data_IF_366176099015
#
_entry.id   IF_366176099015
#
_cell.length_a   1.000
_cell.length_b   1.000
_cell.length_c   1.000
_cell.angle_alpha   90.00
_cell.angle_beta   90.00
_cell.angle_gamma   90.00
#
_symmetry.space_group_name_H-M   'P 1'
#
loop_
_entity.id
_entity.type
_entity.pdbx_description
1 polymer ?
#
# COMPACT_ATOMS: atom_id res chain seq x y z
N UNK A 1 0.06 -8.28 2.22
CA UNK A 1 -0.93 -7.46 1.10
C UNK A 1 -1.20 -7.93 0.04
N UNK A 2 -2.00 -8.95 -0.75
CA UNK A 2 -2.08 -8.49 -2.28
C UNK A 2 -1.54 -7.81 -2.85
N UNK A 3 -0.80 -7.54 -3.89
CA UNK A 3 -0.84 -6.65 -5.25
C UNK A 3 -2.20 -5.64 -5.38
N UNK A 4 -2.05 -4.91 -5.41
CA UNK A 4 -3.09 -4.00 -6.30
C UNK A 4 -3.31 -4.33 -7.68
N UNK A 5 -4.42 -4.89 -8.12
CA UNK A 5 -4.71 -5.18 -9.36
C UNK A 5 -5.69 -4.35 -10.27
N UNK A 6 -6.17 -4.34 -11.81
CA UNK A 6 -6.45 -3.83 -12.52
C UNK A 6 -8.00 -4.96 -13.00
N UNK A 7 -8.88 -4.92 -13.42
CA UNK A 7 -9.97 -5.12 -14.11
C UNK A 7 -8.98 -6.36 -15.56
N UNK A 8 -7.83 -5.76 -15.39
CA UNK A 8 -7.13 -7.44 -16.67
C UNK A 8 -6.07 -8.11 -15.47
N UNK A 9 -6.09 -7.63 -14.55
CA UNK A 9 -5.23 -8.74 -13.55
C UNK A 9 -3.79 -8.11 -13.46
N UNK A 10 -3.76 -6.59 -14.18
CA UNK A 10 -1.91 -6.10 -14.26
C UNK A 10 -1.79 -5.63 -12.86
N UNK A 11 -0.66 -6.00 -12.27
CA UNK A 11 -0.07 -5.54 -11.36
C UNK A 11 0.24 -4.07 -11.11
N UNK A 12 -0.83 -3.51 -10.48
CA UNK A 12 -0.75 -2.16 -10.33
C UNK A 12 0.10 -1.33 -9.61
N UNK A 13 0.06 -1.78 -8.51
CA UNK A 13 1.08 -1.64 -6.87
C UNK A 13 1.44 -2.96 -5.92
N UNK A 14 2.98 -3.26 -5.77
CA UNK A 14 3.23 -4.34 -5.08
C UNK A 14 3.55 -3.92 -3.56
N UNK A 15 3.01 -4.05 -2.56
CA UNK A 15 3.60 -3.82 -1.22
C UNK A 15 4.28 -4.43 -0.42
N UNK A 16 5.48 -4.40 -0.12
CA UNK A 16 6.18 -5.18 0.54
C UNK A 16 6.79 -3.92 1.69
N UNK A 17 7.31 -4.68 3.03
CA UNK A 17 7.59 -3.92 3.76
C UNK A 17 8.98 -3.29 3.57
N UNK A 18 8.92 -2.42 3.26
CA UNK A 18 10.48 -1.17 3.03
C UNK A 18 10.00 -0.63 1.95
N UNK A 19 11.23 0.20 0.94
CA UNK A 19 11.27 1.09 -0.28
C UNK A 19 10.12 0.82 -1.56
N UNK A 20 9.66 1.28 -1.95
CA UNK A 20 8.68 0.64 -3.61
C UNK A 20 9.64 -0.06 -4.65
N UNK A 21 8.85 -0.94 -4.86
CA UNK A 21 9.86 -2.26 -5.44
C UNK A 21 8.78 -1.97 -6.95
N UNK A 22 9.28 -0.94 -8.03
CA UNK A 22 8.58 -0.79 -9.15
C UNK A 22 8.82 -1.91 -9.87
N UNK A 23 9.58 -2.37 -10.22
CA UNK A 23 10.12 -3.65 -10.93
C UNK A 23 8.95 -4.96 -11.39
N UNK A 24 8.50 -4.95 -10.13
CA UNK A 24 7.92 -5.88 -10.05
C UNK A 24 5.69 -5.18 -10.96
N UNK A 25 5.28 -4.41 -11.12
CA UNK A 25 4.40 -3.62 -11.11
C UNK A 25 4.49 -3.76 -12.76
N UNK A 26 3.43 -3.52 -12.99
CA UNK A 26 2.76 -3.46 -14.72
C UNK A 26 3.41 -2.23 -14.72
N UNK A 27 4.22 -2.32 -16.35
CA UNK A 27 4.99 -1.00 -16.93
C UNK A 27 4.18 0.01 -17.38
N UNK A 28 2.75 -0.14 -17.11
CA UNK A 28 2.00 0.86 -17.31
C UNK A 28 1.90 1.86 -16.16
N UNK A 29 2.18 1.23 -15.00
CA UNK A 29 1.50 2.00 -13.64
C UNK A 29 3.02 1.97 -12.77
N UNK A 30 3.62 1.49 -13.49
CA UNK A 30 5.29 2.00 -12.96
C UNK A 30 5.71 3.05 -12.60
N UNK A 31 6.04 4.02 -11.75
CA UNK A 31 6.10 5.11 -11.28
C UNK A 31 5.14 6.39 -11.12
N UNK A 32 3.87 5.73 -11.33
CA UNK A 32 2.72 6.44 -11.26
C UNK A 32 1.58 6.29 -10.40
N UNK A 33 2.30 5.34 -9.53
CA UNK A 33 1.85 4.67 -8.07
C UNK A 33 2.29 4.85 -6.71
N UNK A 34 1.68 4.90 -6.12
CA UNK A 34 2.09 5.19 -4.58
C UNK A 34 1.37 5.06 -3.65
N UNK A 35 1.96 3.93 -2.36
CA UNK A 35 1.06 3.65 -1.25
C UNK A 35 1.59 4.82 0.04
N UNK A 36 0.91 4.60 1.24
CA UNK A 36 1.40 5.07 2.77
C UNK A 36 2.57 4.11 2.79
N UNK A 37 3.69 4.31 3.21
CA UNK A 37 4.64 3.34 3.28
C UNK A 37 4.90 2.77 4.88
N UNK A 38 3.69 3.42 5.80
CA UNK A 38 3.21 3.40 7.02
C UNK A 38 1.83 2.47 7.24
N UNK A 39 1.58 1.65 6.22
CA UNK A 39 0.33 1.35 6.19
C UNK A 39 -0.36 -0.06 6.93
N UNK A 40 0.51 -0.63 8.03
CA UNK A 40 1.02 -1.58 8.93
C UNK A 40 0.39 -1.05 10.28
N UNK A 41 0.68 0.37 10.01
CA UNK A 41 0.84 1.43 11.12
C UNK A 41 -0.71 2.19 11.37
N UNK A 42 -0.86 2.64 10.17
CA UNK A 42 -2.37 3.44 9.91
C UNK A 42 -3.17 2.98 9.75
N UNK A 43 -3.32 1.67 9.08
CA UNK A 43 -4.35 1.10 8.84
C UNK A 43 -4.57 1.85 7.04
N UNK A 44 -4.07 2.56 7.00
CA UNK A 44 -4.41 3.28 5.72
C UNK A 44 -3.69 2.90 4.24
N UNK A 45 -4.96 2.06 3.52
CA UNK A 45 -4.17 0.75 2.35
C UNK A 45 -5.07 1.85 1.22
N UNK A 46 -5.01 3.16 0.87
CA UNK A 46 -5.15 4.14 -0.07
C UNK A 46 -4.51 3.86 -0.97
N UNK A 47 -4.39 3.97 -2.42
CA UNK A 47 -3.45 3.79 -3.53
C UNK A 47 -3.89 5.10 -3.90
N UNK A 48 -2.73 5.99 -4.21
CA UNK A 48 -2.83 6.78 -5.38
C UNK A 48 -1.66 6.98 -6.38
N UNK A 49 -2.95 7.36 -7.58
CA UNK A 49 -2.40 7.34 -8.73
C UNK A 49 -2.38 8.45 -9.37
N UNK A 50 -0.97 8.78 -10.06
CA UNK A 50 -0.49 9.89 -10.57
C UNK A 50 -0.81 9.83 -12.06
N UNK A 51 -0.57 11.32 -12.47
CA UNK A 51 -1.58 10.82 -13.88
C UNK A 51 -2.39 10.19 -14.81
N UNK A 52 -3.40 10.35 -14.15
CA UNK A 52 -4.09 9.10 -14.38
C UNK A 52 -5.11 9.64 -15.72
N UNK A 53 -5.42 8.71 -16.95
CA UNK A 53 -5.35 8.65 -18.49
C UNK A 53 -6.72 8.16 -18.14
N UNK A 54 -7.45 8.43 -19.41
CA UNK A 54 -8.62 7.38 -19.52
C UNK A 54 -8.57 5.96 -19.33
N UNK A 55 -7.89 5.55 -19.91
CA UNK A 55 -7.16 4.06 -20.18
C UNK A 55 -7.44 3.27 -18.45
N UNK A 56 -6.75 4.25 -17.70
CA UNK A 56 -6.75 4.20 -15.97
C UNK A 56 -8.30 3.72 -15.58
N UNK A 57 -9.09 4.53 -16.29
CA UNK A 57 -10.44 4.25 -15.43
C UNK A 57 -10.96 2.65 -15.94
N UNK A 58 -11.59 2.08 -14.17
CA UNK A 58 -11.91 0.78 -14.10
C UNK A 58 -11.90 0.53 -12.72
N UNK A 59 -12.08 -0.30 -12.45
CA UNK A 59 -12.40 -0.99 -10.97
C UNK A 59 -10.75 -1.39 -10.35
N UNK A 60 -9.59 -1.28 -9.39
CA UNK A 60 -8.97 -1.52 -8.34
C UNK A 60 -8.97 -2.58 -7.51
N UNK A 61 -8.69 -3.93 -7.33
CA UNK A 61 -8.87 -4.55 -6.52
C UNK A 61 -7.56 -5.05 -5.62
N UNK A 62 -7.65 -4.94 -4.32
CA UNK A 62 -6.49 -5.41 -3.15
C UNK A 62 -7.10 -6.17 -2.56
N UNK A 63 -6.90 -7.34 -2.12
CA UNK A 63 -7.07 -8.32 -1.22
C UNK A 63 -6.35 -8.49 0.29
N UNK A 64 -6.93 -8.52 1.12
CA UNK A 64 -6.51 -8.92 2.52
C UNK A 64 -6.32 -10.08 2.66
N UNK A 65 -5.46 -10.81 3.06
CA UNK A 65 -5.14 -11.95 3.51
C UNK A 65 -5.28 -12.07 4.94
N UNK A 66 -5.84 -12.06 6.14
CA UNK A 66 -6.39 -11.95 7.52
C UNK A 66 -4.56 -11.99 7.91
N UNK A 67 -4.21 -11.61 8.38
CA UNK A 67 -2.88 -10.92 9.13
C UNK A 67 -3.14 -11.88 10.22
N UNK A 68 -3.24 -12.98 10.61
CA UNK A 68 -2.98 -13.92 11.81
C UNK A 68 -2.07 -13.91 12.67
N UNK A 69 -1.65 -12.35 13.03
CA UNK A 69 -0.02 -12.09 13.26
C UNK A 69 -0.34 -10.67 14.32
N UNK A 70 -0.68 -11.22 15.69
CA UNK A 70 -0.87 -9.56 16.47
C UNK A 70 -0.47 -8.89 16.21
N UNK A 71 -0.84 -7.84 15.75
CA UNK A 71 -0.43 -6.06 15.81
C UNK A 71 -0.19 -5.64 17.29
N UNK A 72 1.10 -6.22 18.12
CA UNK A 72 1.56 -5.94 19.49
C UNK A 72 2.16 -4.63 19.12
N UNK A 73 0.98 -3.34 19.59
CA UNK A 73 1.83 -2.16 20.02
C UNK A 73 2.48 -2.40 21.67
N UNK A 74 3.70 -2.08 21.39
CA UNK A 74 4.33 -2.05 22.58
C UNK A 74 4.03 -0.67 23.11
N UNK A 75 2.70 -0.92 24.63
CA UNK A 75 2.49 0.26 25.18
C UNK A 75 3.74 1.25 25.05
N UNK A 76 3.33 2.48 24.57
CA UNK A 76 4.00 3.99 24.38
C UNK A 76 3.69 4.38 25.76
N UNK A 77 5.01 4.19 26.40
CA UNK A 77 4.77 4.76 28.17
C UNK A 77 4.63 6.31 27.55
N UNK A 78 3.58 7.09 28.52
CA UNK A 78 3.43 8.54 28.20
C UNK A 78 4.92 9.19 28.86
N UNK A 79 5.60 10.17 27.88
CA UNK A 79 6.44 11.04 28.41
C UNK A 79 6.24 11.78 29.57
N UNK A 80 7.26 10.99 30.86
CA UNK A 80 6.88 11.67 32.15
C UNK A 80 7.51 13.64 32.15
N UNK A 81 6.84 13.72 32.54
CA UNK A 81 7.04 15.39 32.74
C UNK A 81 8.72 15.84 32.90
N UNK A 82 8.80 16.47 31.74
CA UNK A 82 10.23 17.46 31.74
C UNK A 82 9.94 18.43 32.56
N UNK A 83 11.02 17.77 33.36
CA UNK A 83 11.86 19.07 34.90
C UNK A 83 12.36 20.08 34.22
#
# INVERSE_FOLDING_TARGET
>A
LEPWKDRRDRKVHVFKNGPDQPGEQNQIYRTRTKMNEDLLRTGDLSLTLRDPTYGDSGTFTCRLWEISGLVVWPLMHPAGPHH
#
